data_IF_932999530756
#
_entry.id   IF_932999530756
#
_cell.length_a   1.000
_cell.length_b   1.000
_cell.length_c   1.000
_cell.angle_alpha   90.00
_cell.angle_beta   90.00
_cell.angle_gamma   90.00
#
_symmetry.space_group_name_H-M   'P 1'
#
loop_
_entity.id
_entity.type
_entity.pdbx_description
1 polymer ?
#
# COMPACT_ATOMS: atom_id res chain seq x y z
N UNK A 1 22.44 2.07 20.32
CA UNK A 1 21.69 3.27 20.30
C UNK A 1 21.47 3.86 18.86
N UNK A 2 20.48 3.98 18.00
CA UNK A 2 20.29 4.45 16.67
C UNK A 2 19.07 5.52 17.09
N UNK A 3 19.11 6.75 16.64
CA UNK A 3 18.05 7.76 16.76
C UNK A 3 17.39 7.41 15.47
N UNK A 4 16.14 6.26 15.93
CA UNK A 4 15.21 6.58 14.92
C UNK A 4 14.67 8.13 14.69
N UNK A 5 15.37 8.43 13.94
CA UNK A 5 14.65 9.32 12.96
C UNK A 5 13.33 9.14 13.01
N UNK A 6 12.28 9.60 14.01
CA UNK A 6 10.61 9.56 14.00
C UNK A 6 9.93 10.78 13.21
N UNK A 7 10.19 10.00 12.15
CA UNK A 7 9.32 10.60 10.52
C UNK A 7 8.21 10.48 11.82
N UNK A 8 7.29 11.78 12.54
CA UNK A 8 6.29 11.65 12.96
C UNK A 8 5.29 12.16 11.34
N UNK A 9 5.18 11.09 10.96
CA UNK A 9 4.32 11.37 9.19
C UNK A 9 3.03 10.78 10.05
N UNK A 10 1.95 12.08 10.01
CA UNK A 10 0.46 11.59 10.08
C UNK A 10 0.28 10.87 9.07
N UNK A 11 -0.72 9.83 10.07
CA UNK A 11 -1.35 8.39 9.17
C UNK A 11 -1.85 9.27 7.34
N UNK A 12 -2.63 10.27 7.58
CA UNK A 12 -3.26 10.78 6.52
C UNK A 12 -2.07 10.64 5.30
N UNK A 13 -1.38 11.32 5.44
CA UNK A 13 -0.32 11.82 4.77
C UNK A 13 0.65 10.80 3.89
N UNK A 14 0.41 9.51 5.40
CA UNK A 14 0.89 8.17 4.50
C UNK A 14 0.08 7.57 3.76
N UNK A 15 -1.57 7.29 3.83
CA UNK A 15 -2.24 6.97 3.47
C UNK A 15 -2.36 7.90 1.58
N UNK A 16 -2.70 8.90 1.77
CA UNK A 16 -2.19 9.66 0.56
C UNK A 16 -1.12 9.90 -0.40
N UNK A 17 -0.31 9.59 0.12
CA UNK A 17 1.26 9.12 -0.48
C UNK A 17 1.02 8.09 -1.11
N UNK A 18 0.51 6.64 -0.24
CA UNK A 18 0.65 5.10 -0.75
C UNK A 18 -0.46 5.37 -2.14
N UNK A 19 -1.81 6.11 -1.79
CA UNK A 19 -2.58 6.07 -2.97
C UNK A 19 -2.04 7.19 -4.36
N UNK A 20 -1.51 7.87 -3.90
CA UNK A 20 -0.74 8.55 -5.20
C UNK A 20 0.61 7.66 -6.07
N UNK A 21 1.37 7.00 -4.80
CA UNK A 21 2.12 6.12 -6.37
C UNK A 21 1.47 5.10 -6.65
N UNK A 22 0.72 4.69 -5.99
CA UNK A 22 -0.23 3.29 -6.78
C UNK A 22 -0.85 4.36 -8.15
N UNK A 23 -1.54 5.89 -8.62
CA UNK A 23 -1.93 6.24 -9.44
C UNK A 23 -0.98 6.43 -10.31
N UNK A 24 0.42 7.09 -10.09
CA UNK A 24 1.35 7.27 -10.74
C UNK A 24 1.78 6.58 -11.27
N UNK A 25 2.22 5.02 -10.65
CA UNK A 25 3.01 4.36 -10.67
C UNK A 25 2.14 2.78 -11.54
N UNK A 26 0.98 2.79 -11.82
CA UNK A 26 0.29 2.11 -12.45
C UNK A 26 -0.92 2.31 -13.65
N UNK A 27 -1.13 3.78 -12.98
CA UNK A 27 -2.62 4.11 -13.48
C UNK A 27 -2.52 5.54 -14.75
N UNK A 28 -1.28 6.23 -14.51
CA UNK A 28 -0.88 7.52 -15.07
C UNK A 28 0.11 7.05 -16.68
N UNK A 29 0.78 6.17 -15.88
CA UNK A 29 2.31 5.52 -16.48
C UNK A 29 1.68 4.69 -17.71
N UNK A 30 2.51 4.97 -19.26
CA UNK A 30 2.62 3.73 -20.13
C UNK A 30 2.63 2.20 -19.89
N UNK A 31 1.59 1.37 -20.56
CA UNK A 31 1.53 0.33 -19.96
C UNK A 31 2.34 -1.00 -19.68
N UNK A 32 3.49 -0.38 -20.57
CA UNK A 32 4.67 -1.34 -20.31
C UNK A 32 5.34 -0.97 -19.56
N UNK A 33 5.64 0.57 -18.89
CA UNK A 33 6.40 0.57 -17.47
C UNK A 33 5.75 0.07 -16.61
N UNK A 34 4.13 0.02 -16.85
CA UNK A 34 3.64 -0.72 -15.66
C UNK A 34 3.43 -1.98 -15.52
N UNK A 35 3.66 -2.69 -16.10
CA UNK A 35 4.02 -4.18 -16.27
C UNK A 35 5.30 -4.39 -16.02
N UNK A 36 6.26 -3.49 -16.40
CA UNK A 36 8.12 -3.97 -15.88
C UNK A 36 7.58 -3.56 -14.67
N UNK A 37 6.90 -2.51 -13.51
CA UNK A 37 6.83 -2.42 -12.54
C UNK A 37 6.77 -3.25 -11.79
N UNK A 38 5.37 -3.46 -12.06
CA UNK A 38 4.57 -4.99 -11.88
C UNK A 38 5.72 -6.67 -12.00
N UNK A 39 6.26 -6.49 -12.73
CA UNK A 39 7.26 -7.77 -12.86
C UNK A 39 8.29 -7.56 -11.69
N UNK A 40 8.75 -6.50 -11.40
CA UNK A 40 9.94 -6.10 -10.69
C UNK A 40 9.38 -6.74 -8.97
N UNK A 41 8.07 -6.10 -8.68
CA UNK A 41 7.01 -6.01 -7.71
C UNK A 41 7.08 -7.61 -7.36
N UNK A 42 6.48 -8.54 -8.78
CA UNK A 42 6.02 -9.70 -8.19
C UNK A 42 7.04 -10.66 -8.02
N UNK A 43 8.19 -10.32 -8.15
CA UNK A 43 9.40 -10.91 -7.69
C UNK A 43 9.92 -10.64 -6.78
N UNK A 44 8.90 -9.75 -5.81
CA UNK A 44 9.13 -9.39 -4.48
C UNK A 44 10.13 -8.61 -4.19
N UNK A 45 10.43 -7.78 -5.16
CA UNK A 45 11.43 -6.75 -5.05
C UNK A 45 11.08 -5.45 -4.19
N UNK A 46 11.75 -4.82 -3.78
CA UNK A 46 11.65 -3.39 -3.24
C UNK A 46 12.02 -2.40 -4.34
N UNK A 47 11.09 -2.01 -4.98
CA UNK A 47 11.30 -0.83 -6.07
C UNK A 47 11.50 0.77 -5.25
N UNK A 48 12.24 1.26 -5.78
CA UNK A 48 12.39 2.79 -5.36
C UNK A 48 11.21 3.61 -6.47
N UNK A 49 10.01 3.68 -5.71
CA UNK A 49 9.29 4.91 -6.33
C UNK A 49 9.00 6.13 -5.98
N UNK A 50 10.03 7.13 -5.04
CA UNK A 50 9.97 8.55 -4.63
C UNK A 50 10.85 8.96 -3.59
N UNK A 51 9.83 10.40 -2.95
CA UNK A 51 10.58 10.62 -1.59
C UNK A 51 9.83 11.38 -1.31
N UNK A 52 9.38 11.39 0.14
CA UNK A 52 8.50 12.14 0.89
C UNK A 52 9.74 13.75 1.11
N UNK A 53 9.34 15.03 0.42
CA UNK A 53 10.36 15.85 0.96
C UNK A 53 9.44 16.20 2.82
N UNK A 54 10.52 16.71 3.37
CA UNK A 54 10.08 17.19 4.67
C UNK A 54 9.77 18.88 4.54
N UNK A 55 8.32 19.85 4.75
CA UNK A 55 8.72 20.42 4.75
C UNK A 55 8.88 21.69 5.73
N UNK A 56 9.61 20.97 6.86
CA UNK A 56 10.28 21.93 7.96
C UNK A 56 11.30 21.87 7.83
N UNK A 57 12.05 20.51 7.32
CA UNK A 57 13.82 20.75 7.60
C UNK A 57 14.72 20.15 5.86
N UNK A 58 13.94 20.55 5.02
CA UNK A 58 13.57 20.16 3.78
C UNK A 58 14.41 18.67 2.98
N UNK A 59 14.01 18.23 4.08
CA UNK A 59 15.12 16.67 3.99
C UNK A 59 13.88 15.90 2.77
N UNK A 60 14.90 14.82 2.30
CA UNK A 60 14.15 13.87 1.33
C UNK A 60 14.25 12.29 1.55
N UNK A 61 13.07 11.67 2.32
CA UNK A 61 12.99 10.82 2.73
C UNK A 61 12.58 9.52 1.51
N UNK A 62 13.44 8.71 1.24
CA UNK A 62 13.23 8.36 0.10
C UNK A 62 11.83 7.21 -0.07
N UNK A 63 11.37 6.34 -0.50
CA UNK A 63 9.98 5.87 -0.73
C UNK A 63 10.25 4.72 -1.39
N UNK A 64 9.91 3.57 -1.17
CA UNK A 64 10.15 2.32 -1.98
C UNK A 64 8.83 1.90 -1.67
N UNK A 65 8.09 0.54 -2.95
CA UNK A 65 6.81 0.31 -3.37
C UNK A 65 7.62 -1.13 -3.14
N UNK A 66 6.44 -2.39 -2.29
CA UNK A 66 6.63 -3.67 -2.34
C UNK A 66 5.50 -4.29 -2.48
N UNK A 67 5.48 -5.46 -2.76
CA UNK A 67 4.21 -6.41 -2.68
C UNK A 67 4.50 -7.75 -1.84
N UNK A 68 3.60 -7.99 -0.74
CA UNK A 68 3.65 -8.99 -0.58
C UNK A 68 2.05 -9.93 -1.38
N UNK A 69 2.11 -10.98 -1.80
CA UNK A 69 1.30 -12.01 -2.79
C UNK A 69 1.02 -13.06 -2.07
N UNK A 70 1.59 -13.37 -0.76
CA UNK A 70 1.71 -14.86 0.24
C UNK A 70 0.35 -15.46 -0.13
N UNK A 71 -0.65 -14.86 0.47
CA UNK A 71 -1.96 -15.07 0.10
C UNK A 71 -2.96 -15.00 -0.82
N UNK A 72 -2.45 -14.88 -2.35
CA UNK A 72 -3.08 -14.56 -3.13
C UNK A 72 -3.80 -15.07 -3.83
N UNK A 73 -5.18 -16.13 -4.21
CA UNK A 73 -5.60 -16.83 -4.39
C UNK A 73 -5.83 -16.45 -6.33
N UNK A 74 -5.56 -17.90 -6.67
CA UNK A 74 -6.00 -17.82 -8.20
C UNK A 74 -4.70 -17.76 -8.95
N UNK A 75 -4.85 -17.34 -10.66
CA UNK A 75 -3.62 -16.87 -11.07
C UNK A 75 -2.94 -15.08 -10.89
N UNK A 76 -2.17 -15.25 -10.66
CA UNK A 76 -1.02 -14.14 -10.10
C UNK A 76 -0.92 -13.42 -11.70
N UNK A 77 -1.72 -12.49 -12.73
CA UNK A 77 -1.07 -12.27 -13.69
C UNK A 77 -1.10 -10.58 -13.52
N UNK A 78 -1.19 -9.50 -14.75
CA UNK A 78 -0.77 -7.98 -14.50
C UNK A 78 -2.35 -8.10 -14.31
N UNK A 79 -2.87 -8.41 -15.13
CA UNK A 79 -4.38 -7.85 -15.52
C UNK A 79 -5.39 -8.14 -14.04
N UNK A 80 -5.05 -9.03 -13.34
CA UNK A 80 -5.64 -9.56 -12.23
C UNK A 80 -5.05 -8.27 -10.73
N UNK A 81 -3.70 -8.63 -10.80
CA UNK A 81 -3.18 -6.88 -9.98
C UNK A 81 -3.64 -5.66 -10.33
N UNK A 82 -3.35 -5.31 -11.80
CA UNK A 82 -4.13 -3.46 -12.12
C UNK A 82 -5.69 -3.55 -11.64
N UNK A 83 -6.79 -4.86 -11.43
CA UNK A 83 -8.43 -4.75 -11.18
C UNK A 83 -8.18 -4.84 -9.50
N UNK A 84 -7.31 -5.44 -9.21
CA UNK A 84 -6.99 -5.06 -7.43
C UNK A 84 -6.57 -3.65 -7.23
N UNK A 85 -5.69 -3.60 -7.92
CA UNK A 85 -5.02 -1.74 -7.53
C UNK A 85 -6.32 -0.78 -7.58
N UNK A 86 -7.29 -0.72 -8.83
CA UNK A 86 -8.12 -0.16 -9.26
C UNK A 86 -9.25 -0.32 -8.37
N UNK A 87 -10.10 -1.67 -7.95
CA UNK A 87 -10.88 -1.55 -6.43
C UNK A 87 -10.14 -0.72 -5.18
N UNK A 88 -9.32 -1.14 -4.94
CA UNK A 88 -8.25 -0.43 -3.44
C UNK A 88 -8.34 1.00 -4.22
N UNK A 89 -8.00 1.41 -4.66
CA UNK A 89 -8.13 3.11 -5.27
C UNK A 89 -9.54 3.97 -4.84
N UNK A 90 -10.67 3.00 -5.88
CA UNK A 90 -12.16 3.12 -5.54
C UNK A 90 -12.24 3.17 -4.42
N UNK A 91 -11.88 1.97 -3.40
CA UNK A 91 -12.35 2.47 -1.99
C UNK A 91 -11.73 3.21 -1.11
N UNK A 92 -10.01 3.66 -1.18
CA UNK A 92 -9.63 4.86 -0.94
C UNK A 92 -10.56 6.00 -0.85
N UNK A 93 -10.56 6.48 -2.51
CA UNK A 93 -11.47 7.49 -2.75
C UNK A 93 -12.74 7.45 -2.34
N UNK A 94 -13.00 6.52 -1.65
CA UNK A 94 -14.22 6.19 -0.82
C UNK A 94 -14.59 6.77 0.10
N UNK A 95 -13.40 6.21 0.95
CA UNK A 95 -12.81 6.36 2.37
C UNK A 95 -12.69 7.99 2.50
N UNK A 96 -11.90 8.53 1.91
CA UNK A 96 -11.69 9.42 1.99
C UNK A 96 -12.94 10.84 1.36
N UNK A 97 -13.99 10.32 0.51
CA UNK A 97 -15.25 11.24 0.87
C UNK A 97 -15.81 11.11 2.03
N UNK A 98 -15.85 9.87 2.79
CA UNK A 98 -16.89 9.76 3.56
C UNK A 98 -16.32 10.44 5.14
N UNK A 99 -15.12 10.23 4.99
CA UNK A 99 -14.50 10.95 6.27
C UNK A 99 -12.73 11.57 5.66
N UNK A 100 -13.25 12.93 4.87
CA UNK A 100 -12.05 14.16 4.62
C UNK A 100 -11.23 13.99 5.51
N UNK A 101 -11.12 14.03 6.66
CA UNK A 101 -10.39 13.92 7.93
C UNK A 101 -9.50 12.71 8.51
N UNK A 102 -10.10 11.71 7.45
CA UNK A 102 -9.45 10.29 7.95
C UNK A 102 -9.43 10.32 9.50
N UNK A 103 -10.17 10.49 10.08
CA UNK A 103 -10.11 10.22 11.99
C UNK A 103 -10.59 8.78 11.90
N UNK A 104 -11.42 8.46 11.15
CA UNK A 104 -11.90 7.11 10.62
C UNK A 104 -11.32 6.24 10.43
N UNK A 105 -10.13 6.59 9.74
CA UNK A 105 -8.86 5.75 8.89
C UNK A 105 -8.21 4.63 10.26
N UNK A 106 -9.03 3.42 10.55
CA UNK A 106 -8.45 2.70 11.46
C UNK A 106 -6.86 2.16 11.03
N UNK A 107 -6.21 2.48 12.15
CA UNK A 107 -4.69 1.84 11.64
C UNK A 107 -4.09 1.28 12.86
N UNK A 108 -3.56 0.04 12.54
CA UNK A 108 -2.79 -0.47 13.36
C UNK A 108 -1.18 -0.32 13.62
N UNK A 109 -0.85 -0.13 14.42
CA UNK A 109 0.23 0.06 14.44
C UNK A 109 1.37 -1.27 15.04
N UNK A 110 2.20 -1.76 14.21
CA UNK A 110 3.30 -2.36 14.70
C UNK A 110 4.09 -1.95 15.67
N UNK A 111 4.01 -2.05 17.19
CA UNK A 111 4.56 -1.79 18.10
C UNK A 111 6.72 -1.99 17.63
N UNK A 112 6.98 -2.91 16.93
CA UNK A 112 8.27 -3.80 16.98
C UNK A 112 9.14 -2.60 15.78
N UNK A 113 8.59 -2.08 14.70
CA UNK A 113 9.31 -1.71 13.33
C UNK A 113 7.86 -0.43 13.65
N UNK A 114 7.13 0.07 14.35
CA UNK A 114 6.33 1.64 14.33
C UNK A 114 5.90 1.33 12.85
N UNK A 115 6.19 0.25 12.24
CA UNK A 115 4.90 0.37 10.78
C UNK A 115 3.54 0.36 10.84
N UNK A 116 2.78 1.08 10.10
CA UNK A 116 1.48 1.28 9.82
C UNK A 116 0.47 0.74 9.25
N UNK A 117 -0.19 -0.27 9.65
CA UNK A 117 -1.34 -1.00 8.79
C UNK A 117 -2.46 -0.10 8.70
N UNK A 118 -2.88 0.15 7.63
CA UNK A 118 -4.14 0.70 7.21
C UNK A 118 -5.15 0.11 6.83
N UNK A 119 -6.07 -0.70 8.10
CA UNK A 119 -7.32 -1.19 8.31
C UNK A 119 -8.64 -1.25 7.16
N UNK A 120 -8.23 -0.98 6.14
CA UNK A 120 -8.71 -0.89 4.61
C UNK A 120 -8.75 -2.02 4.11
N UNK A 121 -9.66 -3.25 4.20
CA UNK A 121 -9.80 -4.42 3.54
C UNK A 121 -10.37 -4.40 2.45
N UNK A 122 -9.41 -4.36 1.14
CA UNK A 122 -9.93 -4.50 0.03
C UNK A 122 -10.52 -5.80 -0.12
N UNK A 123 -11.29 -6.34 -0.44
CA UNK A 123 -11.88 -7.18 -0.68
C UNK A 123 -11.81 -7.30 -2.11
N UNK A 124 -12.14 -8.58 -2.90
CA UNK A 124 -12.49 -8.32 -4.50
C UNK A 124 -12.59 -9.44 -4.80
N UNK A 125 -13.32 -10.28 -5.73
CA UNK A 125 -13.75 -11.45 -6.39
C UNK A 125 -12.59 -10.91 -7.55
N UNK A 126 -11.86 -12.47 -7.86
CA UNK A 126 -10.91 -12.41 -9.47
C UNK A 126 -11.26 -13.78 -9.67
N UNK A 127 -12.29 -14.18 -10.80
CA UNK A 127 -12.51 -15.27 -11.03
C UNK A 127 -13.38 -16.03 -10.30
N UNK A 128 -13.26 -17.12 -9.32
CA UNK A 128 -14.16 -17.66 -8.43
C UNK A 128 -13.12 -17.69 -7.02
N UNK A 129 -11.95 -16.97 -7.33
CA UNK A 129 -11.24 -16.20 -5.67
C UNK A 129 -11.41 -15.42 -5.40
N UNK A 130 -11.96 -15.53 -3.98
CA UNK A 130 -11.73 -14.05 -3.28
C UNK A 130 -10.67 -13.92 -2.48
N UNK A 131 -10.19 -12.15 -2.94
CA UNK A 131 -8.47 -11.85 -2.29
C UNK A 131 -8.79 -10.52 -1.64
N UNK A 132 -8.26 -10.53 -0.69
CA UNK A 132 -8.19 -9.30 0.28
C UNK A 132 -6.73 -8.40 -0.16
N UNK A 133 -6.57 -7.41 -0.15
CA UNK A 133 -5.61 -6.58 -0.57
C UNK A 133 -5.29 -5.22 0.57
N UNK A 134 -4.29 -4.98 0.98
CA UNK A 134 -4.14 -3.77 2.35
C UNK A 134 -3.13 -3.23 2.37
N UNK A 135 -2.83 -2.62 2.50
CA UNK A 135 -1.69 -0.83 2.06
C UNK A 135 -1.25 -0.83 3.80
N UNK A 136 0.10 -1.52 3.98
CA UNK A 136 0.78 -0.82 5.20
C UNK A 136 1.62 0.24 4.68
N UNK A 137 2.13 1.43 5.47
CA UNK A 137 3.74 1.72 5.81
C UNK A 137 4.42 1.71 6.26
N UNK A 138 5.79 1.01 6.71
CA UNK A 138 6.87 0.68 7.22
C UNK A 138 7.83 1.30 6.98
N UNK A 139 8.62 1.94 8.30
CA UNK A 139 9.71 2.53 8.29
C UNK A 139 10.78 1.60 7.91
N UNK A 140 11.71 1.78 6.98
CA UNK A 140 13.23 0.84 6.91
C UNK A 140 14.50 1.70 6.62
N UNK A 141 15.24 1.63 7.74
CA UNK A 141 16.75 2.41 7.81
C UNK A 141 16.07 4.19 7.31
N UNK A 142 16.57 4.44 6.57
CA UNK A 142 16.36 5.85 5.88
C UNK A 142 15.73 6.02 4.82
N UNK A 143 14.50 5.01 5.01
CA UNK A 143 13.50 4.66 3.97
C UNK A 143 12.19 4.60 4.35
N UNK A 144 11.15 5.08 3.71
CA UNK A 144 9.49 4.71 3.92
C UNK A 144 9.52 3.23 3.02
N UNK A 145 8.84 1.84 3.17
CA UNK A 145 8.26 0.99 2.10
C UNK A 145 7.07 1.24 2.19
N UNK A 146 6.34 1.50 1.27
CA UNK A 146 4.97 1.16 1.17
C UNK A 146 4.14 0.41 0.94
N UNK A 147 3.95 -0.79 1.48
CA UNK A 147 3.91 -2.30 1.06
C UNK A 147 2.85 -2.49 1.03
N UNK A 148 2.00 -3.04 0.13
CA UNK A 148 0.86 -3.96 -0.66
C UNK A 148 1.11 -5.18 -0.31
N UNK A 149 -0.11 -5.50 0.51
CA UNK A 149 -0.55 -7.05 1.31
C UNK A 149 -1.69 -7.87 0.58
N UNK A 150 -1.43 -8.90 -0.44
CA UNK A 150 -2.62 -9.80 -0.02
C UNK A 150 -2.65 -10.51 1.46
N UNK A 151 -3.92 -10.57 2.21
CA UNK A 151 -4.41 -11.20 3.09
C UNK A 151 -5.09 -11.94 2.84
N UNK A 152 -4.94 -13.11 4.29
CA UNK A 152 -5.59 -13.96 4.34
C UNK A 152 -7.13 -13.92 3.88
N UNK A 153 -8.23 -14.18 2.86
CA UNK A 153 -9.76 -13.53 2.67
C UNK A 153 -10.29 -14.44 3.79
N UNK A 154 -9.80 -15.50 4.08
CA UNK A 154 -11.00 -16.27 5.53
C UNK A 154 -10.39 -15.42 6.98
N UNK A 155 -9.95 -14.78 7.02
CA UNK A 155 -9.85 -13.82 8.35
C UNK A 155 -10.72 -12.33 8.34
N UNK A 156 -11.63 -12.60 7.43
CA UNK A 156 -12.28 -11.28 6.26
C UNK A 156 -14.01 -11.90 6.48
N UNK A 157 -14.04 -13.09 6.47
CA UNK A 157 -15.39 -13.55 6.54
C UNK A 157 -15.65 -13.88 8.16
N UNK A 158 -16.96 -13.42 8.46
CA UNK A 158 -18.09 -13.14 9.31
C UNK A 158 -17.83 -14.62 9.65
N UNK A 159 -17.05 -14.74 11.23
CA UNK A 159 -17.72 -16.24 11.62
C UNK A 159 -18.99 -15.88 12.22
N UNK A 160 -19.67 -16.36 11.68
CA UNK A 160 -21.13 -16.91 11.82
C UNK A 160 -21.28 -18.17 13.05
#
# INVERSE_FOLDING_TARGET
MSEQKSFDIDSRKLFNLGANLLIAGFMQQKPEEAKKLYKDLKQGKLVPSGHLTSEKTGLKLPIKLQLDRSEFRGQFNFPNFEAALKIMLQKFENEARRDPELKDLRTLTNQENGGILFNIPCGMQIGDDLNVLMMAAEPLDNSLVVKLMFMDPDQFQDKK
#
